data_IF_556957418227
#
_entry.id   IF_556957418227
#
_cell.length_a   1.000
_cell.length_b   1.000
_cell.length_c   1.000
_cell.angle_alpha   90.00
_cell.angle_beta   90.00
_cell.angle_gamma   90.00
#
_symmetry.space_group_name_H-M   'P 1'
#
loop_
_entity.id
_entity.type
_entity.pdbx_description
1 polymer ?
#
# COMPACT_ATOMS: atom_id res chain seq x y z
N UNK A 1 -14.90 -22.76 4.69
CA UNK A 1 -14.57 -22.01 2.73
C UNK A 1 -14.41 -20.51 2.84
N UNK A 2 -13.73 -20.67 1.89
CA UNK A 2 -12.73 -19.49 2.10
C UNK A 2 -13.38 -18.43 0.79
N UNK A 3 -13.90 -17.35 1.81
CA UNK A 3 -14.63 -16.16 1.05
C UNK A 3 -14.03 -15.34 0.58
N UNK A 4 -12.16 -14.90 0.43
CA UNK A 4 -11.52 -14.39 -0.19
C UNK A 4 -11.17 -15.12 -1.58
N UNK A 5 -11.14 -14.05 -2.49
CA UNK A 5 -10.91 -14.35 -3.71
C UNK A 5 -9.69 -13.59 -4.27
N UNK A 6 -8.83 -14.54 -4.48
CA UNK A 6 -7.55 -13.79 -5.14
C UNK A 6 -7.70 -13.21 -7.03
N UNK A 7 -7.67 -11.62 -6.59
CA UNK A 7 -7.32 -10.80 -8.27
C UNK A 7 -6.79 -11.23 -9.13
N UNK A 8 -6.86 -11.31 -10.33
CA UNK A 8 -5.52 -11.14 -11.65
C UNK A 8 -4.68 -9.99 -11.42
N UNK A 9 -4.75 -9.10 -10.09
CA UNK A 9 -4.09 -8.10 -10.48
C UNK A 9 -2.25 -8.01 -10.13
N UNK A 10 -1.10 -7.34 -10.69
CA UNK A 10 -0.02 -7.41 -10.76
C UNK A 10 0.06 -6.50 -10.44
N UNK A 11 1.85 -6.32 -10.09
CA UNK A 11 2.54 -5.30 -9.78
C UNK A 11 3.24 -4.64 -11.49
N UNK A 12 3.23 -3.45 -11.81
CA UNK A 12 4.13 -3.10 -12.72
C UNK A 12 5.24 -2.81 -12.77
N UNK A 13 6.73 -3.97 -13.38
CA UNK A 13 8.05 -3.74 -13.16
C UNK A 13 8.57 -2.20 -13.11
N UNK A 14 7.43 -1.33 -14.04
CA UNK A 14 8.00 -0.07 -14.65
C UNK A 14 8.60 0.69 -13.25
N UNK A 15 9.49 0.87 -12.94
CA UNK A 15 9.91 1.41 -11.79
C UNK A 15 9.81 3.21 -11.97
N UNK A 16 9.93 3.67 -13.09
CA UNK A 16 9.91 5.22 -13.13
C UNK A 16 9.33 5.87 -14.05
N UNK A 17 8.96 6.72 -14.28
CA UNK A 17 7.85 7.39 -15.10
C UNK A 17 9.17 8.27 -16.40
N UNK A 18 8.87 7.98 -17.46
CA UNK A 18 10.03 8.19 -18.69
C UNK A 18 9.03 9.65 -19.62
N UNK A 19 8.03 9.54 -19.59
CA UNK A 19 7.18 10.40 -20.68
C UNK A 19 7.05 11.60 -19.58
N UNK A 20 7.27 13.03 -20.64
CA UNK A 20 7.47 14.47 -19.92
C UNK A 20 5.79 14.74 -19.74
N UNK A 21 5.41 15.90 -19.23
CA UNK A 21 4.20 16.67 -19.05
C UNK A 21 4.03 17.13 -20.42
N UNK A 22 2.92 17.22 -21.11
CA UNK A 22 2.97 18.74 -22.23
C UNK A 22 2.49 19.90 -21.95
N UNK A 23 3.30 20.34 -21.29
CA UNK A 23 3.18 21.63 -20.82
C UNK A 23 4.80 22.21 -20.37
N UNK A 24 4.69 23.18 -20.61
CA UNK A 24 6.04 24.27 -20.16
C UNK A 24 5.32 24.79 -18.61
N UNK A 25 4.52 25.00 -18.39
CA UNK A 25 3.83 25.83 -16.95
C UNK A 25 5.10 25.32 -15.78
N UNK A 26 5.76 25.78 -14.92
CA UNK A 26 6.60 25.35 -13.86
C UNK A 26 5.14 24.97 -12.99
N UNK A 27 5.15 23.97 -12.44
CA UNK A 27 4.45 24.04 -11.16
C UNK A 27 4.78 24.60 -9.84
N UNK A 28 3.25 24.51 -8.98
CA UNK A 28 3.31 25.56 -8.10
C UNK A 28 3.52 24.80 -6.78
N UNK A 29 4.25 25.18 -5.54
CA UNK A 29 3.60 24.35 -4.04
C UNK A 29 2.81 23.74 -3.75
N UNK A 30 1.61 24.42 -4.22
CA UNK A 30 0.25 23.79 -4.04
C UNK A 30 0.44 21.93 -4.57
N UNK A 31 1.11 22.27 -5.68
CA UNK A 31 1.01 20.82 -6.58
C UNK A 31 1.79 19.67 -6.18
N UNK A 32 2.83 20.29 -5.11
CA UNK A 32 3.30 19.24 -4.51
C UNK A 32 3.34 19.16 -2.73
N UNK A 33 2.33 19.65 -2.37
CA UNK A 33 1.81 19.49 -0.91
C UNK A 33 1.17 18.62 -0.58
N UNK A 34 1.11 18.47 1.16
CA UNK A 34 0.92 16.97 1.51
C UNK A 34 1.62 16.04 0.91
N UNK A 35 3.25 15.97 0.47
CA UNK A 35 3.38 15.65 0.27
C UNK A 35 3.66 14.29 0.98
N UNK A 36 3.31 13.09 0.89
CA UNK A 36 3.68 11.79 1.68
C UNK A 36 5.21 11.08 1.66
N UNK A 37 5.87 11.37 2.73
CA UNK A 37 7.27 10.63 3.04
C UNK A 37 7.49 9.29 2.97
N UNK A 38 6.48 8.49 3.45
CA UNK A 38 6.77 6.98 3.56
C UNK A 38 5.23 6.57 3.35
N UNK A 39 4.13 6.64 2.78
CA UNK A 39 3.14 6.09 2.43
C UNK A 39 3.37 6.14 0.41
N UNK A 40 2.01 5.91 0.11
CA UNK A 40 1.74 6.15 -1.74
C UNK A 40 0.95 7.01 -2.00
N UNK A 41 0.24 8.16 -0.99
CA UNK A 41 -0.17 9.11 -1.69
C UNK A 41 0.67 10.52 -2.39
N UNK A 42 -0.09 10.44 -3.83
CA UNK A 42 0.41 11.04 -4.93
C UNK A 42 0.03 12.55 -4.44
N UNK A 43 0.96 13.65 -4.97
CA UNK A 43 1.05 14.76 -5.41
C UNK A 43 0.11 15.19 -6.56
N UNK A 44 -0.61 16.13 -6.82
CA UNK A 44 -0.97 16.74 -7.28
C UNK A 44 -0.31 16.83 -9.01
N UNK A 45 0.86 16.68 -8.96
CA UNK A 45 2.18 16.84 -10.09
C UNK A 45 2.62 15.07 -10.47
N UNK A 46 2.26 14.68 -9.24
CA UNK A 46 2.79 12.87 -9.58
C UNK A 46 1.96 11.98 -10.34
N UNK A 47 0.13 12.53 -9.62
CA UNK A 47 -0.86 12.05 -10.45
C UNK A 47 -0.68 12.82 -11.93
N UNK A 48 -0.32 13.71 -12.10
CA UNK A 48 -0.54 14.56 -13.61
C UNK A 48 0.93 13.21 -14.59
N UNK A 49 1.71 13.06 -13.61
CA UNK A 49 2.78 12.18 -14.51
C UNK A 49 2.42 10.96 -14.77
N UNK A 50 1.52 10.77 -13.45
CA UNK A 50 1.14 9.02 -13.67
C UNK A 50 0.22 8.91 -14.74
N UNK A 51 -0.79 9.94 -15.41
CA UNK A 51 -2.02 9.56 -16.68
C UNK A 51 -0.64 10.01 -17.75
N UNK A 52 -0.11 10.96 -17.90
CA UNK A 52 0.62 11.13 -18.55
C UNK A 52 1.65 9.69 -19.03
N UNK A 53 1.87 8.61 -17.79
CA UNK A 53 2.85 7.94 -18.52
C UNK A 53 1.57 6.58 -18.69
N UNK A 54 0.18 6.33 -18.57
CA UNK A 54 -0.71 5.73 -19.27
C UNK A 54 -1.21 5.21 -17.83
N UNK A 55 -0.97 5.23 -16.63
CA UNK A 55 -1.59 4.78 -15.46
C UNK A 55 -2.43 5.81 -14.79
N UNK A 56 -3.32 5.01 -14.07
CA UNK A 56 -4.28 5.93 -13.36
C UNK A 56 -4.10 5.59 -11.80
N UNK A 57 -4.50 7.06 -11.40
CA UNK A 57 -4.38 7.01 -9.59
C UNK A 57 -5.87 6.63 -9.57
N UNK A 58 -6.49 6.18 -8.21
CA UNK A 58 -7.52 5.88 -7.70
C UNK A 58 -7.25 6.80 -6.04
N UNK A 59 -8.65 6.73 -6.15
CA UNK A 59 -9.30 7.68 -4.46
C UNK A 59 -8.82 6.85 -3.74
N UNK A 60 -7.95 6.62 -2.79
CA UNK A 60 -7.94 5.90 -1.46
C UNK A 60 -8.56 6.60 -0.45
N UNK A 61 -8.97 7.36 -0.38
CA UNK A 61 -9.92 8.20 0.54
C UNK A 61 -10.36 9.47 0.14
N UNK A 62 -11.55 10.23 -0.40
CA UNK A 62 -11.86 11.47 -0.78
C UNK A 62 -11.12 12.46 -1.67
N UNK A 63 -9.89 12.31 -0.38
CA UNK A 63 -8.54 13.53 -0.42
C UNK A 63 -7.73 12.87 -1.57
N UNK A 64 -7.53 11.69 -1.23
CA UNK A 64 -5.75 10.78 -1.55
C UNK A 64 -5.94 10.34 -2.48
N UNK A 65 -4.92 10.09 -3.51
CA UNK A 65 -4.43 9.50 -4.66
C UNK A 65 -3.62 8.78 -4.68
N UNK A 66 -3.37 7.16 -5.01
CA UNK A 66 -2.76 6.36 -5.05
C UNK A 66 -2.46 5.45 -6.37
N UNK A 67 -1.33 5.02 -6.68
CA UNK A 67 -1.19 4.01 -7.75
C UNK A 67 -2.11 2.66 -7.47
N UNK A 68 -2.93 2.27 -7.21
CA UNK A 68 -3.65 0.66 -6.06
C UNK A 68 -4.35 -0.15 -7.11
N UNK A 69 -4.18 -1.14 -6.91
CA UNK A 69 -5.18 -2.28 -7.11
C UNK A 69 -5.90 -2.94 -6.02
N UNK A 70 -7.05 -3.77 -6.15
CA UNK A 70 -7.33 -4.92 -5.03
C UNK A 70 -6.31 -5.66 -5.39
N UNK A 71 -6.29 -6.45 -4.52
CA UNK A 71 -5.03 -7.95 -4.16
C UNK A 71 -5.91 -9.27 -3.85
N UNK A 72 -7.01 -8.92 -2.64
CA UNK A 72 -7.91 -9.83 -2.37
C UNK A 72 -9.37 -9.34 -2.18
N UNK A 73 -10.41 -9.76 -2.70
CA UNK A 73 -11.97 -9.35 -2.46
C UNK A 73 -12.76 -10.00 -1.70
N UNK A 74 -13.36 -10.14 -1.31
CA UNK A 74 -14.65 -10.33 -0.32
C UNK A 74 -15.77 -10.19 -1.01
N UNK A 75 -16.99 -11.03 -0.73
CA UNK A 75 -18.49 -10.44 -0.96
C UNK A 75 -18.89 -9.55 0.06
N UNK A 76 -19.58 -8.53 0.28
CA UNK A 76 -20.13 -7.87 1.30
C UNK A 76 -20.42 -8.85 2.53
N UNK A 77 -20.20 -8.62 3.81
CA UNK A 77 -20.74 -9.39 4.86
C UNK A 77 -20.53 -8.43 6.23
N UNK A 78 -21.19 -8.72 6.93
CA UNK A 78 -21.54 -7.79 8.30
C UNK A 78 -21.41 -8.33 9.60
N UNK A 79 -20.75 -9.67 9.43
CA UNK A 79 -20.62 -10.41 11.09
C UNK A 79 -19.21 -11.65 10.12
N UNK A 80 -18.60 -12.04 11.56
CA UNK A 80 -17.43 -13.19 11.67
C UNK A 80 -16.01 -11.89 11.06
N UNK A 81 -15.55 -12.45 10.31
CA UNK A 81 -14.11 -12.19 9.61
C UNK A 81 -14.52 -11.20 8.32
N UNK A 82 -14.24 -9.77 8.20
CA UNK A 82 -14.27 -8.82 6.97
C UNK A 82 -13.64 -8.35 6.88
N UNK A 83 -13.11 -8.60 5.32
CA UNK A 83 -11.92 -7.79 4.86
C UNK A 83 -12.32 -6.59 4.77
N UNK A 84 -11.67 -6.23 5.37
CA UNK A 84 -11.18 -4.12 5.58
C UNK A 84 -10.63 -3.77 4.83
N UNK A 85 -9.83 -3.96 3.69
CA UNK A 85 -9.08 -4.01 3.08
C UNK A 85 -7.45 -4.75 2.55
N UNK A 86 -7.78 -4.69 1.53
CA UNK A 86 -6.50 -5.89 0.22
C UNK A 86 -5.74 -5.35 -0.84
N UNK A 87 -5.01 -4.56 -0.69
CA UNK A 87 -4.24 -3.44 -1.55
C UNK A 87 -2.65 -3.73 -2.34
N UNK A 88 -2.52 -4.28 -3.49
CA UNK A 88 -1.38 -3.90 -4.01
C UNK A 88 -1.09 -1.72 -4.17
N UNK A 89 0.03 -1.50 -3.76
CA UNK A 89 0.26 -0.54 -4.02
C UNK A 89 1.53 -0.21 -5.31
N UNK A 90 1.47 1.02 -5.48
CA UNK A 90 3.05 1.75 -6.05
C UNK A 90 3.63 3.20 -6.09
N UNK A 91 4.64 3.31 -6.21
CA UNK A 91 4.84 4.74 -6.47
C UNK A 91 5.77 4.99 -7.24
N UNK A 92 6.25 5.83 -8.61
CA UNK A 92 7.16 5.53 -9.50
C UNK A 92 7.97 6.51 -9.05
N UNK A 93 9.36 6.17 -9.29
CA UNK A 93 10.79 7.27 -9.21
C UNK A 93 10.25 8.27 -11.04
N UNK A 94 11.53 9.16 -11.08
CA UNK A 94 11.21 9.88 -12.47
C UNK A 94 12.69 9.63 -13.12
N UNK A 95 12.61 9.24 -14.42
CA UNK A 95 13.96 9.16 -15.05
C UNK A 95 13.58 9.63 -17.00
N UNK A 96 14.84 9.82 -17.82
CA UNK A 96 14.42 10.32 -18.94
C UNK A 96 14.01 11.62 -19.35
N UNK A 97 13.42 12.12 -20.22
CA UNK A 97 12.51 12.91 -20.19
C UNK A 97 12.19 14.00 -19.83
N UNK A 98 10.99 13.06 -18.49
CA UNK A 98 10.22 13.20 -17.04
C UNK A 98 11.21 14.09 -16.46
N UNK A 99 12.44 13.13 -15.56
CA UNK A 99 13.51 13.79 -15.23
C UNK A 99 13.97 15.12 -15.18
N UNK A 100 13.99 15.48 -16.36
CA UNK A 100 14.95 16.22 -17.11
C UNK A 100 14.10 17.69 -17.17
N UNK A 101 12.97 17.33 -17.37
CA UNK A 101 11.96 18.40 -17.29
C UNK A 101 11.28 18.76 -15.71
N UNK A 102 11.08 17.98 -14.94
CA UNK A 102 11.32 18.54 -13.70
C UNK A 102 12.66 18.66 -13.02
N UNK A 103 13.93 18.73 -13.40
CA UNK A 103 15.12 19.38 -13.23
C UNK A 103 15.45 20.53 -13.50
N UNK A 104 14.57 20.98 -14.79
CA UNK A 104 14.48 22.41 -14.96
C UNK A 104 13.74 23.33 -14.38
N UNK A 105 12.51 22.44 -13.86
CA UNK A 105 11.62 23.31 -13.28
C UNK A 105 11.97 23.34 -11.69
N UNK A 106 12.87 22.65 -11.10
CA UNK A 106 13.42 22.72 -9.59
C UNK A 106 14.46 23.74 -9.38
N UNK A 107 15.01 24.30 -10.43
CA UNK A 107 15.74 25.21 -10.73
C UNK A 107 15.19 26.90 -10.47
N UNK A 108 13.90 26.48 -10.52
CA UNK A 108 12.36 27.66 -10.26
C UNK A 108 12.34 27.10 -8.58
N UNK A 109 11.81 26.02 -8.44
CA UNK A 109 10.56 25.17 -7.43
C UNK A 109 11.65 24.64 -7.00
N UNK A 110 12.10 24.76 -5.96
CA UNK A 110 13.09 23.58 -5.36
C UNK A 110 12.15 22.59 -4.60
N UNK A 111 10.98 22.78 -4.26
CA UNK A 111 9.90 21.64 -3.50
C UNK A 111 9.85 20.70 -4.71
N UNK A 112 10.67 20.32 -5.78
CA UNK A 112 10.70 19.61 -6.95
C UNK A 112 10.88 18.88 -6.77
N UNK A 113 12.60 18.87 -5.80
CA UNK A 113 13.29 17.60 -6.10
C UNK A 113 12.77 16.51 -4.59
N UNK A 114 11.58 17.13 -3.83
CA UNK A 114 10.88 16.15 -2.93
C UNK A 114 10.16 14.71 -3.90
N UNK A 115 9.54 15.16 -5.69
CA UNK A 115 9.37 13.87 -6.22
C UNK A 115 10.58 13.67 -6.91
N UNK A 116 11.49 14.26 -7.34
CA UNK A 116 12.51 13.60 -8.18
C UNK A 116 13.89 12.83 -7.41
N UNK A 117 13.38 12.78 -5.78
CA UNK A 117 14.43 12.39 -4.86
C UNK A 117 14.04 10.92 -4.60
N UNK A 118 12.44 10.07 -5.03
CA UNK A 118 11.96 9.29 -4.72
C UNK A 118 12.52 8.06 -5.39
N UNK A 119 12.71 7.01 -3.84
CA UNK A 119 12.80 5.34 -4.55
C UNK A 119 11.81 4.87 -5.30
N UNK A 120 11.41 4.13 -6.56
CA UNK A 120 10.29 3.27 -6.55
C UNK A 120 10.48 2.50 -5.41
N UNK A 121 9.07 2.17 -5.06
CA UNK A 121 8.44 1.96 -4.02
C UNK A 121 7.31 0.47 -4.36
N UNK A 122 7.15 -0.11 -3.55
CA UNK A 122 5.99 -1.36 -4.34
C UNK A 122 5.49 -1.78 -2.92
N UNK A 123 4.30 -2.14 -2.68
CA UNK A 123 3.92 -1.93 -1.31
C UNK A 123 2.37 -3.20 -1.27
N UNK A 124 2.46 -4.33 -0.55
CA UNK A 124 1.18 -4.92 0.03
C UNK A 124 0.78 -4.91 1.14
N UNK A 125 -0.87 -4.74 0.99
CA UNK A 125 -1.20 -4.24 2.62
C UNK A 125 -2.39 -5.08 2.66
N UNK A 126 -2.95 -5.77 4.08
CA UNK A 126 -3.90 -6.66 4.24
C UNK A 126 -4.63 -6.68 5.41
N UNK A 127 -5.80 -6.60 5.39
CA UNK A 127 -6.35 -5.86 6.64
C UNK A 127 -7.86 -7.27 6.87
N UNK A 128 -7.78 -8.32 7.72
CA UNK A 128 -9.09 -8.76 8.02
C UNK A 128 -9.36 -8.42 9.58
N UNK A 129 -10.99 -7.60 9.61
CA UNK A 129 -11.17 -7.41 10.87
C UNK A 129 -12.33 -8.47 11.37
N UNK A 130 -12.47 -8.78 12.51
CA UNK A 130 -13.53 -9.50 13.15
C UNK A 130 -14.98 -8.86 14.10
N UNK A 131 -16.19 -8.90 13.51
CA UNK A 131 -17.04 -8.65 14.17
C UNK A 131 -18.08 -9.49 14.48
N UNK A 132 -18.46 -9.59 15.69
CA UNK A 132 -20.37 -10.68 16.05
C UNK A 132 -21.36 -9.85 16.47
N UNK A 133 -22.42 -10.78 16.54
CA UNK A 133 -23.41 -10.12 17.42
C UNK A 133 -23.17 -9.77 19.01
N UNK A 134 -22.29 -10.17 19.79
CA UNK A 134 -21.97 -10.57 21.18
C UNK A 134 -21.46 -9.34 21.21
N UNK A 135 -20.80 -8.41 19.93
CA UNK A 135 -20.32 -7.05 20.61
C UNK A 135 -18.18 -6.99 20.57
N UNK A 136 -18.18 -8.29 19.75
CA UNK A 136 -16.53 -8.76 19.76
C UNK A 136 -16.30 -8.35 18.46
N UNK A 137 -15.17 -7.40 18.90
CA UNK A 137 -14.68 -6.69 17.88
C UNK A 137 -13.46 -6.42 17.92
N UNK A 138 -12.49 -6.74 16.80
CA UNK A 138 -10.98 -6.40 17.30
C UNK A 138 -10.19 -6.75 15.52
N UNK A 139 -9.17 -6.68 15.26
CA UNK A 139 -8.41 -6.69 13.72
C UNK A 139 -7.78 -8.26 14.02
N UNK A 140 -8.25 -8.93 13.29
CA UNK A 140 -7.52 -10.29 13.39
C UNK A 140 -6.23 -10.53 12.75
N UNK A 141 -5.49 -9.46 11.61
CA UNK A 141 -4.41 -9.26 11.17
C UNK A 141 -4.62 -8.17 10.50
N UNK A 142 -3.70 -7.05 10.95
CA UNK A 142 -3.70 -5.88 9.97
C UNK A 142 -1.50 -6.81 9.14
N UNK A 143 -1.46 -6.53 8.00
CA UNK A 143 -0.02 -6.63 7.63
C UNK A 143 0.32 -5.58 6.28
N UNK A 144 1.07 -5.26 6.54
CA UNK A 144 1.88 -4.32 5.42
C UNK A 144 3.51 -4.44 4.93
N UNK A 145 3.88 -4.59 4.53
CA UNK A 145 5.04 -5.04 3.47
C UNK A 145 5.33 -3.84 1.96
N UNK A 146 5.75 -3.01 2.78
CA UNK A 146 6.77 -1.78 1.55
C UNK A 146 8.43 -2.49 1.10
N UNK A 147 9.03 -2.01 -0.08
CA UNK A 147 9.94 -1.93 -0.17
C UNK A 147 10.28 -1.66 -1.40
N UNK A 148 11.61 -1.10 -1.99
CA UNK A 148 11.94 -0.44 -2.92
C UNK A 148 12.60 -1.80 -4.27
N UNK A 149 12.64 -2.84 -3.97
CA UNK A 149 13.20 -3.56 -4.66
C UNK A 149 11.86 -4.35 -5.52
N UNK A 150 11.51 -4.06 -6.85
CA UNK A 150 10.50 -4.67 -7.29
C UNK A 150 9.87 -6.67 -7.21
N UNK A 151 11.55 -7.12 -7.32
CA UNK A 151 11.34 -8.95 -7.22
C UNK A 151 11.58 -9.11 -5.91
N UNK A 152 11.54 -8.42 -4.98
CA UNK A 152 11.59 -8.50 -3.43
C UNK A 152 10.42 -8.46 -2.70
N UNK A 153 9.50 -7.54 -3.21
CA UNK A 153 7.98 -7.16 -2.72
C UNK A 153 7.27 -8.55 -3.97
N UNK A 154 7.57 -8.37 -5.29
CA UNK A 154 6.99 -9.49 -5.99
C UNK A 154 7.08 -10.92 -5.17
N UNK A 155 7.98 -11.69 -4.88
CA UNK A 155 8.48 -12.72 -4.12
C UNK A 155 7.37 -13.07 -3.47
N UNK A 156 7.20 -11.52 -2.53
CA UNK A 156 6.73 -11.87 -1.11
C UNK A 156 5.28 -11.87 -0.95
N UNK A 157 5.00 -11.59 -2.36
CA UNK A 157 3.32 -11.57 -2.69
C UNK A 157 2.97 -12.90 -3.30
N UNK A 158 4.07 -13.70 -3.90
CA UNK A 158 3.62 -15.05 -4.28
C UNK A 158 4.02 -15.84 -3.32
N UNK A 159 4.65 -15.74 -2.00
CA UNK A 159 4.88 -16.54 -0.66
C UNK A 159 3.50 -16.25 0.46
N UNK A 160 2.96 -15.14 0.23
CA UNK A 160 1.76 -15.57 0.83
C UNK A 160 0.52 -15.15 0.41
N UNK A 161 -0.08 -15.26 -0.93
CA UNK A 161 -1.32 -15.46 -1.86
C UNK A 161 -1.68 -17.15 -1.33
N UNK A 162 -1.04 -18.31 -1.35
CA UNK A 162 -1.73 -18.96 -1.32
C UNK A 162 -1.61 -19.78 0.28
N UNK A 163 -0.88 -18.97 1.13
CA UNK A 163 -1.00 -18.68 2.66
C UNK A 163 -2.07 -17.99 3.10
N UNK A 164 -2.42 -16.98 2.91
CA UNK A 164 -3.98 -16.17 3.10
C UNK A 164 -5.24 -17.03 2.16
N UNK A 165 -5.13 -17.28 1.78
CA UNK A 165 -5.74 -18.03 0.78
C UNK A 165 -6.70 -19.33 1.43
N UNK A 166 -5.30 -20.11 2.32
CA UNK A 166 -5.93 -21.49 2.72
C UNK A 166 -6.40 -21.12 4.05
N UNK A 167 -6.14 -19.76 4.43
CA UNK A 167 -6.73 -19.59 6.21
C UNK A 167 -8.14 -19.62 6.48
N UNK A 168 -8.83 -20.58 7.13
CA UNK A 168 -10.13 -20.01 7.34
C UNK A 168 -10.26 -18.67 8.87
N UNK A 169 -10.48 -17.44 7.98
CA UNK A 169 -10.18 -16.32 8.95
C UNK A 169 -11.36 -16.47 9.79
N UNK A 170 -12.93 -16.78 9.83
CA UNK A 170 -13.78 -17.17 11.07
C UNK A 170 -13.13 -17.77 12.60
N UNK A 171 -12.77 -19.14 11.46
CA UNK A 171 -11.54 -19.83 12.82
C UNK A 171 -10.46 -19.29 13.52
N UNK A 172 -9.83 -19.07 12.63
CA UNK A 172 -8.43 -17.97 13.67
C UNK A 172 -8.98 -16.85 14.08
N UNK A 173 -10.02 -16.24 13.76
CA UNK A 173 -10.25 -15.22 14.38
C UNK A 173 -11.10 -15.53 16.01
N UNK A 174 -11.80 -16.66 15.53
CA UNK A 174 -12.30 -17.38 17.23
C UNK A 174 -11.46 -18.04 17.97
N UNK A 175 -9.88 -18.74 17.20
CA UNK A 175 -8.96 -18.91 17.87
C UNK A 175 -8.37 -17.79 18.56
N UNK A 176 -8.06 -16.58 18.04
CA UNK A 176 -7.51 -15.38 18.23
C UNK A 176 -8.14 -14.47 19.43
N UNK A 177 -9.98 -14.62 19.26
CA UNK A 177 -10.43 -14.33 20.57
C UNK A 177 -10.09 -15.01 21.83
N UNK A 178 -9.50 -16.63 21.97
CA UNK A 178 -9.60 -16.97 23.38
C UNK A 178 -7.99 -16.80 23.77
N UNK A 179 -7.10 -16.13 23.52
CA UNK A 179 -6.07 -15.59 23.57
C UNK A 179 -6.17 -14.30 23.55
N UNK A 180 -7.17 -13.15 23.74
CA UNK A 180 -7.35 -12.19 24.19
C UNK A 180 -6.28 -11.45 25.06
N UNK A 181 -6.01 -12.41 26.52
CA UNK A 181 -5.59 -11.49 27.71
C UNK A 181 -3.98 -11.40 26.98
N UNK A 182 -3.32 -12.88 25.80
CA UNK A 182 -1.84 -12.43 25.65
C UNK A 182 -1.96 -11.17 25.14
N UNK A 183 -2.83 -10.73 23.51
CA UNK A 183 -2.25 -10.03 22.90
C UNK A 183 -3.04 -8.31 23.02
N UNK A 184 -4.48 -8.22 23.61
CA UNK A 184 -5.42 -7.06 23.76
C UNK A 184 -4.43 -5.99 24.52
N UNK A 185 -3.53 -6.10 25.55
CA UNK A 185 -3.02 -5.16 26.28
C UNK A 185 -1.96 -4.41 25.67
N UNK A 186 -1.38 -5.33 25.24
CA UNK A 186 0.04 -4.52 24.32
C UNK A 186 -0.13 -3.69 23.37
N UNK A 187 0.78 -2.78 23.14
CA UNK A 187 1.00 -1.77 22.13
C UNK A 187 0.97 -1.91 20.26
N UNK A 188 0.61 -1.24 19.55
CA UNK A 188 0.30 -1.62 18.27
C UNK A 188 0.82 -2.87 17.43
N UNK A 189 2.61 -2.36 17.72
CA UNK A 189 3.83 -3.13 17.38
C UNK A 189 3.87 -4.73 18.01
N UNK A 190 3.58 -4.69 19.19
CA UNK A 190 3.58 -6.23 19.52
C UNK A 190 2.64 -6.52 19.55
N UNK A 191 1.72 -6.05 19.09
CA UNK A 191 -0.07 -6.64 19.01
C UNK A 191 0.26 -7.37 17.11
N UNK A 192 1.02 -6.47 16.37
CA UNK A 192 1.55 -6.86 15.03
C UNK A 192 2.38 -7.87 15.25
N UNK A 193 3.14 -7.62 15.59
CA UNK A 193 4.31 -8.84 16.04
C UNK A 193 3.92 -10.55 16.05
N UNK A 194 3.17 -9.96 17.09
CA UNK A 194 2.03 -11.25 17.84
C UNK A 194 0.99 -12.17 16.96
N UNK A 195 0.33 -11.43 15.90
CA UNK A 195 -0.51 -12.10 15.17
C UNK A 195 0.60 -12.43 13.81
N UNK A 196 1.60 -11.68 13.61
CA UNK A 196 2.12 -12.17 12.18
C UNK A 196 2.99 -13.58 13.47
N UNK A 197 3.41 -13.47 14.22
CA UNK A 197 3.85 -15.40 14.81
C UNK A 197 2.77 -15.86 15.28
N UNK A 198 1.28 -15.50 14.99
CA UNK A 198 0.32 -16.69 15.26
C UNK A 198 -0.13 -17.27 14.11
N UNK A 199 0.11 -16.81 12.82
CA UNK A 199 0.26 -16.50 11.24
C UNK A 199 1.56 -17.23 10.51
N UNK A 200 2.53 -17.39 11.42
CA UNK A 200 3.61 -17.83 10.97
C UNK A 200 4.52 -16.91 10.15
N UNK A 201 4.03 -16.13 9.62
CA UNK A 201 4.30 -14.73 8.73
C UNK A 201 5.87 -14.03 8.66
N UNK A 202 5.95 -13.41 7.92
CA UNK A 202 7.15 -12.18 8.29
C UNK A 202 6.67 -11.32 9.16
N UNK A 203 7.11 -10.08 9.84
CA UNK A 203 6.34 -9.13 10.43
C UNK A 203 6.58 -7.82 9.17
N UNK A 204 5.81 -7.27 9.73
CA UNK A 204 5.19 -5.99 8.76
C UNK A 204 7.03 -5.34 8.65
N UNK A 205 6.69 -4.68 7.44
CA UNK A 205 7.80 -3.40 6.93
C UNK A 205 7.40 -2.15 6.33
N UNK A 206 7.00 -1.13 6.88
CA UNK A 206 6.32 -0.24 6.79
C UNK A 206 7.07 1.24 7.45
N UNK A 207 6.00 1.86 6.83
CA UNK A 207 6.88 3.64 7.07
C UNK A 207 8.22 3.84 7.04
N UNK A 208 8.68 3.09 5.50
CA UNK A 208 9.89 3.20 4.62
C UNK A 208 10.31 4.41 4.32
N UNK A 209 10.37 5.43 4.55
CA UNK A 209 11.37 6.78 4.17
C UNK A 209 11.61 6.85 2.97
N UNK A 210 10.67 7.09 1.82
CA UNK A 210 10.62 7.06 0.50
C UNK A 210 11.91 8.02 -0.53
N UNK A 211 12.84 8.76 -0.09
CA UNK A 211 13.99 9.49 -0.57
C UNK A 211 15.01 8.59 -0.32
N UNK A 212 15.94 9.00 -1.41
CA UNK A 212 17.46 8.25 -1.47
C UNK A 212 18.47 8.79 -0.56
#
# INVERSE_FOLDING_TARGET
>A
MSYLDLTDHQFSPKSHWDQPLETSSIPLARDLALFDQNGYDLTDLEQRFAVANGAHAHAHREHRHALKAPWFTQPDRVEGAVLNHSLLFERKGYSGEALQQLERWAKVNPLIFKIIRIRPKWGLDFSIDYADRDGNVFEVLHWEYDGFNYAEVESRKQELEPRFAAIDWDDAAASILKQKDQWHHLDFFAQSDWKCNYFGIVKERFKMVIWE
#
